data_IF_810076988127
#
_entry.id   IF_810076988127
#
_cell.length_a   1.000
_cell.length_b   1.000
_cell.length_c   1.000
_cell.angle_alpha   90.00
_cell.angle_beta   90.00
_cell.angle_gamma   90.00
#
_symmetry.space_group_name_H-M   'P 1'
#
loop_
_entity.id
_entity.type
_entity.pdbx_description
1 polymer ?
#
# COMPACT_ATOMS: atom_id res chain seq x y z
N UNK A 1 24.48 12.55 -10.54
CA UNK A 1 23.06 13.36 -10.14
C UNK A 1 23.37 12.10 -8.58
N UNK A 2 22.88 12.62 -7.80
CA UNK A 2 22.93 11.89 -6.25
C UNK A 2 21.51 10.71 -6.56
N UNK A 3 22.06 9.35 -6.26
CA UNK A 3 21.03 8.37 -6.01
C UNK A 3 19.75 8.85 -5.57
N UNK A 4 19.43 9.85 -4.57
CA UNK A 4 18.76 10.40 -3.89
C UNK A 4 17.18 10.92 -5.06
N UNK A 5 18.27 12.05 -5.47
CA UNK A 5 17.42 12.53 -6.57
C UNK A 5 17.14 12.14 -7.41
N UNK A 6 17.54 10.82 -8.07
CA UNK A 6 17.11 9.70 -9.50
C UNK A 6 16.00 9.21 -8.47
N UNK A 7 16.38 8.47 -7.47
CA UNK A 7 14.98 8.20 -6.81
C UNK A 7 13.93 9.05 -6.69
N UNK A 8 13.59 9.81 -6.22
CA UNK A 8 12.36 10.59 -6.33
C UNK A 8 11.78 11.51 -7.59
N UNK A 9 12.80 11.39 -8.59
CA UNK A 9 12.36 11.94 -9.87
C UNK A 9 11.30 10.60 -10.10
N UNK A 10 11.90 9.37 -10.31
CA UNK A 10 11.60 8.16 -11.07
C UNK A 10 9.77 8.38 -9.73
N UNK A 11 9.83 8.55 -8.65
CA UNK A 11 8.80 8.69 -7.88
C UNK A 11 7.71 9.44 -8.30
N UNK A 12 8.28 10.54 -8.77
CA UNK A 12 7.15 11.45 -9.51
C UNK A 12 6.50 11.18 -10.35
N UNK A 13 7.71 10.73 -11.47
CA UNK A 13 7.09 10.29 -12.69
C UNK A 13 5.59 8.97 -12.42
N UNK A 14 5.96 8.37 -11.78
CA UNK A 14 5.30 6.85 -11.35
C UNK A 14 4.16 7.71 -10.18
N UNK A 15 3.97 8.67 -10.14
CA UNK A 15 2.95 9.14 -8.74
C UNK A 15 1.76 9.09 -8.66
N UNK A 16 1.23 9.02 -10.21
CA UNK A 16 -0.34 8.31 -9.83
C UNK A 16 -0.72 7.35 -10.07
N UNK A 17 0.32 6.45 -10.76
CA UNK A 17 0.68 5.00 -10.49
C UNK A 17 0.74 4.34 -9.14
N UNK A 18 1.85 5.04 -8.31
CA UNK A 18 1.73 4.98 -6.83
C UNK A 18 0.33 5.37 -5.85
N UNK A 19 -0.28 6.56 -6.52
CA UNK A 19 -1.20 6.62 -5.69
C UNK A 19 -2.94 5.47 -6.31
N UNK A 20 -2.67 5.14 -7.50
CA UNK A 20 -3.73 4.26 -7.87
C UNK A 20 -3.46 2.63 -6.91
N UNK A 21 -2.41 2.09 -6.82
CA UNK A 21 -1.49 1.82 -5.99
C UNK A 21 -1.99 1.44 -4.72
N UNK A 22 -1.81 2.80 -4.14
CA UNK A 22 -2.36 3.08 -2.50
C UNK A 22 -3.46 2.89 -2.27
N UNK A 23 -4.92 2.94 -3.08
CA UNK A 23 -6.09 3.09 -3.45
C UNK A 23 -6.50 1.52 -3.57
N UNK A 24 -5.65 0.66 -4.62
CA UNK A 24 -6.04 -0.59 -4.64
C UNK A 24 -5.53 -1.85 -3.43
N UNK A 25 -4.61 -1.12 -2.73
CA UNK A 25 -3.83 -1.58 -1.50
C UNK A 25 -4.96 -1.29 0.30
N UNK A 26 -5.52 0.14 0.33
CA UNK A 26 -6.42 0.28 0.62
C UNK A 26 -7.92 -0.34 0.56
N UNK A 27 -8.06 -0.85 -0.52
CA UNK A 27 -9.63 -1.28 -0.95
C UNK A 27 -9.50 -3.09 -0.79
N UNK A 28 -8.20 -3.28 -0.95
CA UNK A 28 -7.78 -4.87 -0.34
C UNK A 28 -7.85 -5.41 1.18
N UNK A 29 -6.86 -3.69 2.16
CA UNK A 29 -7.30 -4.04 3.22
C UNK A 29 -8.72 -4.13 3.64
N UNK A 30 -9.61 -2.96 3.09
CA UNK A 30 -10.96 -3.28 3.63
C UNK A 30 -11.80 -4.45 3.24
N UNK A 31 -11.39 -4.96 2.34
CA UNK A 31 -11.90 -6.12 1.88
C UNK A 31 -11.63 -7.23 2.61
N UNK A 32 -10.13 -7.46 3.18
CA UNK A 32 -9.61 -8.44 4.12
C UNK A 32 -9.92 -8.24 5.32
N UNK A 33 -10.00 -7.03 5.84
CA UNK A 33 -10.57 -6.42 7.69
C UNK A 33 -12.53 -7.39 7.44
N UNK A 34 -12.61 -7.25 5.79
CA UNK A 34 -14.28 -7.58 5.91
C UNK A 34 -14.65 -9.65 6.05
N UNK A 35 -13.57 -10.14 5.20
CA UNK A 35 -13.46 -11.36 5.57
C UNK A 35 -12.86 -11.99 7.02
N UNK A 36 -12.27 -11.02 7.81
CA UNK A 36 -11.93 -11.93 9.11
C UNK A 36 -13.28 -11.04 9.66
N UNK A 37 -14.00 -10.53 9.59
CA UNK A 37 -15.27 -10.01 10.73
C UNK A 37 -16.12 -11.54 10.35
N UNK A 38 -16.21 -11.61 8.70
CA UNK A 38 -17.96 -12.64 8.86
C UNK A 38 -17.14 -13.78 8.32
N UNK A 39 -15.83 -13.99 8.40
CA UNK A 39 -15.14 -15.50 7.89
C UNK A 39 -15.61 -16.51 9.30
N UNK A 40 -15.74 -17.62 8.90
CA UNK A 40 -15.72 -18.79 10.20
C UNK A 40 -14.34 -18.97 10.49
N UNK A 41 -14.09 -19.20 11.51
CA UNK A 41 -12.74 -19.44 12.30
C UNK A 41 -12.62 -20.92 12.21
N UNK A 42 -11.11 -20.94 11.36
CA UNK A 42 -11.15 -22.68 11.88
C UNK A 42 -11.07 -23.45 9.72
N UNK A 43 -11.37 -22.28 8.94
CA UNK A 43 -11.34 -22.92 7.72
C UNK A 43 -10.00 -22.37 7.32
N UNK A 44 -9.79 -22.74 6.20
CA UNK A 44 -8.24 -22.32 5.39
C UNK A 44 -8.43 -21.03 5.13
N UNK A 45 -9.69 -20.78 4.28
CA UNK A 45 -10.53 -19.43 4.06
C UNK A 45 -9.77 -18.34 5.02
N UNK A 46 -9.83 -18.49 6.13
CA UNK A 46 -9.61 -17.65 7.25
C UNK A 46 -8.14 -17.33 7.58
N UNK A 47 -7.29 -18.28 7.36
CA UNK A 47 -6.44 -18.68 7.58
C UNK A 47 -4.92 -17.48 6.50
N UNK A 48 -5.69 -18.08 5.21
CA UNK A 48 -5.44 -16.84 4.11
C UNK A 48 -5.85 -15.56 4.25
N UNK A 49 -6.80 -15.51 4.83
CA UNK A 49 -7.25 -13.93 5.11
C UNK A 49 -6.64 -13.35 6.47
N UNK A 50 -5.90 -13.73 7.42
CA UNK A 50 -4.89 -13.51 8.00
C UNK A 50 -3.53 -13.14 7.58
N UNK A 51 -3.37 -14.15 6.58
CA UNK A 51 -1.40 -14.34 5.62
C UNK A 51 -1.75 -12.70 4.42
N UNK A 52 -3.19 -12.87 3.88
CA UNK A 52 -3.58 -11.29 3.21
C UNK A 52 -3.26 -10.29 3.48
N UNK A 53 -3.90 -10.01 4.99
CA UNK A 53 -4.02 -8.98 6.13
C UNK A 53 -2.45 -8.31 6.38
N UNK A 54 -1.57 -9.85 6.59
CA UNK A 54 0.00 -9.46 7.37
C UNK A 54 0.53 -8.80 5.71
N UNK A 55 0.00 -9.45 4.63
CA UNK A 55 0.96 -8.77 2.96
C UNK A 55 0.84 -7.37 3.14
N UNK A 56 -0.83 -7.55 3.46
CA UNK A 56 -0.99 -6.01 3.13
C UNK A 56 -1.26 -4.70 3.47
N UNK A 57 -0.60 -5.14 4.83
CA UNK A 57 -0.13 -4.40 5.36
C UNK A 57 0.75 -4.21 5.58
N UNK A 58 1.91 -4.53 5.53
CA UNK A 58 3.38 -5.11 4.98
C UNK A 58 3.52 -3.70 3.59
N UNK A 59 3.04 -4.39 2.23
CA UNK A 59 3.31 -3.30 1.63
C UNK A 59 2.54 -2.25 1.51
N UNK A 60 1.20 -2.10 2.32
CA UNK A 60 0.28 -0.95 2.50
C UNK A 60 1.58 0.14 2.77
N UNK A 61 1.67 -0.19 4.09
CA UNK A 61 2.72 0.64 4.79
C UNK A 61 3.79 1.41 4.29
N UNK A 62 4.69 0.42 3.42
CA UNK A 62 5.87 0.69 2.25
C UNK A 62 5.19 1.83 1.38
N UNK A 63 3.79 1.81 0.84
CA UNK A 63 3.50 2.21 -0.50
C UNK A 63 2.66 3.39 0.06
N UNK A 64 2.28 3.92 1.13
CA UNK A 64 1.31 4.75 1.75
C UNK A 64 3.23 5.68 2.23
N UNK A 65 4.15 5.12 2.81
CA UNK A 65 5.07 6.01 3.43
C UNK A 65 5.56 6.50 2.28
N UNK A 66 5.95 5.81 1.15
CA UNK A 66 6.54 6.39 -0.07
C UNK A 66 5.35 7.88 -0.71
N UNK A 67 4.21 7.41 -1.23
CA UNK A 67 3.79 8.31 -1.66
C UNK A 67 3.28 10.01 -0.77
N UNK A 68 3.16 9.21 0.43
CA UNK A 68 3.14 10.72 1.65
C UNK A 68 4.42 11.18 1.46
N UNK A 69 5.48 10.66 1.33
CA UNK A 69 7.00 11.46 1.09
C UNK A 69 6.64 12.24 -0.50
N UNK A 70 6.20 11.69 -1.46
CA UNK A 70 6.10 12.19 -2.93
C UNK A 70 5.16 13.20 -2.79
N UNK A 71 4.15 13.06 -1.83
CA UNK A 71 3.43 14.68 -1.93
C UNK A 71 4.20 15.32 -1.24
N UNK A 72 4.52 15.43 0.02
CA UNK A 72 5.60 16.33 0.74
C UNK A 72 6.48 16.78 0.26
N UNK A 73 7.42 15.83 -0.60
CA UNK A 73 8.24 16.55 -1.77
C UNK A 73 7.74 17.77 -2.86
N UNK A 74 6.73 17.55 -3.41
CA UNK A 74 6.39 17.94 -4.13
C UNK A 74 5.36 19.20 -3.58
N UNK A 75 5.10 19.18 -2.60
CA UNK A 75 4.68 20.73 -2.15
C UNK A 75 5.83 22.04 -2.01
N UNK A 76 7.25 21.49 -2.21
CA UNK A 76 8.40 22.28 -1.25
C UNK A 76 8.96 23.14 -3.21
N UNK A 77 8.45 22.82 -4.08
CA UNK A 77 8.76 24.03 -4.74
C UNK A 77 7.46 24.25 -5.35
#
# INVERSE_FOLDING_TARGET
>A
MSWKGSFWALVRDYQTQLGMLWLFLVFMLVLTVITLLFGERGTESYTLAVINLAIVLGFGSIVSAVFWMSIRHGRSH
#
